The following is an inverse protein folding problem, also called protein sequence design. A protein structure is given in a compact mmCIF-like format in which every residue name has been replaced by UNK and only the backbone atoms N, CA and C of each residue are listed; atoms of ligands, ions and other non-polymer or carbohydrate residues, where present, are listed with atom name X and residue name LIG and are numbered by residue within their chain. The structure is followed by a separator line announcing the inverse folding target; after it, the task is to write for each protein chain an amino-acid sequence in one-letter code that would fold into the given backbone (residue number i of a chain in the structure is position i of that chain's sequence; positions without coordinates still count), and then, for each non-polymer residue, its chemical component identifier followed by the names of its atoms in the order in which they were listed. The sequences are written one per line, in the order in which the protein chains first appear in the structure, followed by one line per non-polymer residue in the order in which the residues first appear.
data_IF_573438770971
#
_entry.id   IF_573438770971
#
_cell.length_a   1.000
_cell.length_b   1.000
_cell.length_c   1.000
_cell.angle_alpha   90.00
_cell.angle_beta   90.00
_cell.angle_gamma   90.00
#
_symmetry.space_group_name_H-M   'P 1'
#
loop_
_entity.id
_entity.type
_entity.pdbx_description
1 polymer ?
#
# COMPACT_ATOMS: atom_id res chain seq x y z
N UNK A 1 20.22 -16.38 7.32
CA UNK A 1 20.38 -14.77 6.56
C UNK A 1 19.40 -14.41 5.91
N UNK A 2 19.07 -14.91 4.45
CA UNK A 2 17.83 -14.67 3.98
C UNK A 2 16.17 -14.65 4.92
N UNK A 3 16.15 -15.79 5.87
CA UNK A 3 14.81 -15.24 6.05
C UNK A 3 14.67 -14.35 7.06
N UNK A 4 15.86 -13.67 8.13
CA UNK A 4 15.37 -12.63 8.66
C UNK A 4 15.48 -11.39 7.84
N UNK A 5 16.10 -11.14 6.45
CA UNK A 5 16.03 -10.19 5.38
C UNK A 5 14.23 -10.15 5.16
N UNK A 6 13.97 -11.81 4.28
CA UNK A 6 12.45 -11.81 4.00
C UNK A 6 11.42 -11.13 4.89
N UNK A 7 12.11 -11.35 6.35
CA UNK A 7 10.77 -10.94 7.43
C UNK A 7 11.05 -9.62 7.61
N UNK A 8 12.24 -8.92 7.25
CA UNK A 8 12.22 -7.42 7.10
C UNK A 8 11.16 -6.85 6.37
N UNK A 9 11.64 -7.17 4.78
CA UNK A 9 10.58 -6.93 3.71
C UNK A 9 9.27 -7.14 3.90
N UNK A 10 8.91 -8.04 4.70
CA UNK A 10 7.62 -8.37 4.92
C UNK A 10 6.79 -7.14 5.69
N UNK A 11 7.33 -7.02 6.95
CA UNK A 11 7.34 -5.70 7.65
C UNK A 11 7.14 -4.61 7.31
N UNK A 12 7.99 -4.08 6.02
CA UNK A 12 7.71 -3.27 5.46
C UNK A 12 7.08 -2.72 4.22
N UNK A 13 6.40 -4.38 4.11
CA UNK A 13 5.28 -4.29 3.24
C UNK A 13 3.70 -3.55 3.89
N UNK A 14 3.78 -4.51 5.23
CA UNK A 14 2.58 -4.21 5.43
C UNK A 14 2.55 -3.29 6.37
N UNK A 15 3.59 -2.55 6.80
CA UNK A 15 3.63 -1.39 7.52
C UNK A 15 3.13 -0.36 6.30
N UNK A 16 3.73 -0.65 5.15
CA UNK A 16 3.28 0.80 4.28
C UNK A 16 1.91 0.28 3.66
N UNK A 17 1.26 -0.67 3.44
CA UNK A 17 -0.35 -1.05 3.18
C UNK A 17 -0.85 -0.32 4.59
N UNK A 18 -0.65 -0.98 6.01
CA UNK A 18 -1.34 -0.15 7.01
C UNK A 18 -1.72 1.58 6.61
N UNK A 19 -0.19 1.96 6.64
CA UNK A 19 -0.43 3.46 6.40
C UNK A 19 -1.12 3.78 5.27
N UNK A 20 -0.95 3.61 4.18
CA UNK A 20 -1.98 3.73 2.98
C UNK A 20 -3.42 4.05 3.55
N UNK A 21 -3.97 2.82 4.19
CA UNK A 21 -5.17 2.38 4.68
C UNK A 21 -5.68 3.46 5.27
N UNK A 22 -5.02 4.24 6.60
CA UNK A 22 -4.53 5.00 7.31
C UNK A 22 -5.13 6.14 6.80
N UNK A 23 -3.95 6.79 5.97
CA UNK A 23 -3.84 7.90 4.88
C UNK A 23 -4.79 8.07 4.49
N UNK A 24 -5.85 7.14 3.80
CA UNK A 24 -7.08 7.00 2.76
C UNK A 24 -8.35 7.65 3.39
N UNK A 25 -8.69 8.32 2.32
CA UNK A 25 -10.06 9.40 2.66
C UNK A 25 -11.48 7.93 2.71
N UNK A 26 -12.13 8.53 3.79
CA UNK A 26 -13.05 6.95 4.30
C UNK A 26 -14.67 7.44 3.69
N UNK A 27 -14.61 8.61 2.58
CA UNK A 27 -15.97 8.93 1.81
C UNK A 27 -17.04 7.64 2.04
N UNK A 28 -16.84 7.01 0.66
CA UNK A 28 -17.10 5.24 0.55
C UNK A 28 -16.39 4.27 1.44
N UNK A 29 -15.23 4.62 1.47
CA UNK A 29 -14.46 3.73 1.52
C UNK A 29 -13.80 3.07 0.84
N UNK A 30 -14.35 3.21 -0.49
CA UNK A 30 -13.81 2.87 -1.62
C UNK A 30 -12.47 2.61 -2.41
N UNK A 31 -11.71 4.09 -2.02
CA UNK A 31 -10.16 4.22 -2.63
C UNK A 31 -9.55 3.81 -1.02
N UNK A 32 -9.79 3.53 -0.16
CA UNK A 32 -9.24 2.94 1.22
C UNK A 32 -9.42 1.52 1.02
N UNK A 33 -9.68 1.12 0.84
CA UNK A 33 -10.23 -0.15 0.43
C UNK A 33 -9.07 -1.13 -0.75
N UNK A 34 -9.34 -0.07 -1.57
CA UNK A 34 -8.65 -0.70 -2.90
C UNK A 34 -6.88 -0.40 -3.40
N UNK A 35 -6.12 -0.59 -1.93
CA UNK A 35 -4.86 -0.66 -2.15
C UNK A 35 -4.50 -2.53 -2.47
N UNK A 36 -3.82 -2.34 -3.35
CA UNK A 36 -3.13 -3.95 -3.67
C UNK A 36 -1.68 -3.97 -3.40
N UNK A 37 -1.31 -5.31 -2.81
CA UNK A 37 -0.13 -5.95 -3.37
C UNK A 37 -0.09 -6.89 -4.24
N UNK A 38 1.28 -6.98 -4.69
CA UNK A 38 1.32 -7.80 -5.72
C UNK A 38 2.45 -8.04 -5.38
N UNK A 39 3.02 -9.27 -6.08
CA UNK A 39 4.83 -10.13 -6.06
C UNK A 39 5.40 -10.39 -7.11
N UNK A 40 6.61 -9.89 -7.97
CA UNK A 40 6.83 -10.40 -9.17
C UNK A 40 6.31 -9.94 -10.63
N UNK A 41 4.24 -9.20 -10.23
CA UNK A 41 4.06 -8.52 -11.44
C UNK A 41 3.34 -7.67 -10.78
N UNK A 42 2.97 -6.68 -11.50
CA UNK A 42 1.87 -5.41 -10.97
C UNK A 42 0.64 -6.21 -11.76
N UNK A 43 -0.38 -5.41 -10.55
CA UNK A 43 -2.16 -6.06 -10.92
C UNK A 43 -2.79 -4.61 -10.96
N UNK A 44 -3.22 -4.41 -12.34
CA UNK A 44 -3.79 -3.69 -12.71
C UNK A 44 -5.44 -3.66 -12.47
N UNK A 45 -5.78 -4.27 -12.08
CA UNK A 45 -7.07 -5.04 -11.70
C UNK A 45 -7.71 -3.54 -10.85
N UNK A 46 -8.72 -3.19 -10.98
CA UNK A 46 -9.62 -2.49 -9.86
C UNK A 46 -10.60 -3.06 -8.49
N UNK A 47 -10.17 -2.84 -7.48
CA UNK A 47 -11.06 -3.26 -6.70
C UNK A 47 -12.15 -2.72 -6.37
N UNK A 48 -13.04 -3.11 -5.50
CA UNK A 48 -14.34 -3.16 -5.39
C UNK A 48 -14.40 -2.65 -3.60
N UNK A 49 -15.26 -2.02 -3.17
CA UNK A 49 -15.13 -1.32 -1.33
C UNK A 49 -15.24 -2.71 -0.80
N UNK A 50 -15.53 -3.48 -0.59
CA UNK A 50 -15.74 -4.84 -0.03
C UNK A 50 -14.71 -5.65 0.39
N UNK A 51 -13.05 -4.86 -0.45
CA UNK A 51 -12.08 -5.84 -0.28
C UNK A 51 -11.63 -5.66 1.04
N UNK A 52 -10.64 -6.60 1.59
CA UNK A 52 -9.46 -5.78 3.10
C UNK A 52 -8.57 -6.16 2.25
N UNK A 53 -7.71 -4.47 2.04
CA UNK A 53 -6.15 -4.88 1.37
C UNK A 53 -5.48 -4.98 2.61
N UNK A 54 -5.55 -5.04 3.85
CA UNK A 54 -4.49 -5.41 4.58
C UNK A 54 -4.60 -7.18 4.77
N UNK A 55 -5.76 -7.84 5.18
CA UNK A 55 -5.47 -9.00 4.53
C UNK A 55 -5.11 -9.91 3.02
N UNK A 56 -5.22 -9.25 2.60
CA UNK A 56 -4.86 -9.44 1.11
C UNK A 56 -3.39 -9.08 0.88
N UNK A 57 -2.93 -8.04 1.56
CA UNK A 57 -1.03 -7.96 2.25
C UNK A 57 -0.58 -9.06 2.65
N UNK A 58 -1.27 -9.28 4.01
CA UNK A 58 -0.53 -11.02 4.77
C UNK A 58 -0.56 -11.54 3.53
N UNK A 59 -1.46 -11.92 3.07
CA UNK A 59 -1.44 -12.94 2.25
C UNK A 59 -0.43 -12.83 0.95
N UNK A 60 -0.06 -11.52 0.07
CA UNK A 60 0.84 -11.50 -0.64
C UNK A 60 2.31 -11.71 0.45
N UNK A 61 2.56 -11.23 1.00
CA UNK A 61 3.47 -10.98 1.99
C UNK A 61 4.14 -12.33 2.61
N UNK A 62 3.35 -13.39 2.41
CA UNK A 62 3.66 -14.62 2.59
C UNK A 62 4.31 -15.39 1.62
N UNK A 63 4.29 -14.47 0.02
CA UNK A 63 4.72 -15.43 -1.10
C UNK A 63 6.18 -14.70 -1.29
N UNK A 64 6.67 -13.80 -0.52
CA UNK A 64 8.00 -12.54 -0.73
C UNK A 64 8.97 -13.38 -1.07
N UNK A 65 9.92 -13.40 -1.53
CA UNK A 65 11.14 -13.81 -1.40
C UNK A 65 12.05 -12.79 -2.07
N UNK A 66 13.89 -12.99 -1.43
CA UNK A 66 14.66 -12.17 -1.60
C UNK A 66 14.49 -12.11 -3.15
N UNK A 67 14.55 -10.79 -3.53
CA UNK A 67 14.92 -10.81 -4.91
C UNK A 67 13.71 -10.41 -5.69
N UNK A 68 12.75 -10.54 -5.20
CA UNK A 68 11.44 -10.77 -5.82
C UNK A 68 11.32 -8.67 -5.63
N UNK A 69 10.22 -8.34 -6.78
CA UNK A 69 9.81 -7.11 -7.00
C UNK A 69 8.33 -7.08 -6.55
N UNK A 70 8.24 -6.23 -5.03
CA UNK A 70 6.19 -6.09 -4.38
C UNK A 70 6.14 -4.85 -5.21
N UNK A 71 4.52 -4.97 -6.23
CA UNK A 71 4.25 -3.94 -6.33
C UNK A 71 3.12 -3.59 -5.34
N UNK A 72 3.06 -2.22 -5.00
CA UNK A 72 1.59 -1.76 -4.23
C UNK A 72 1.34 -0.69 -4.63
N UNK A 73 -0.19 -0.69 -5.23
CA UNK A 73 -0.79 -0.09 -5.94
C UNK A 73 -2.24 0.33 -5.52
N UNK A 74 -2.56 1.31 -6.26
CA UNK A 74 -4.34 1.77 -6.26
C UNK A 74 -4.44 1.99 -7.80
N UNK A 75 -5.51 1.55 -8.48
CA UNK A 75 -5.81 1.78 -9.77
C UNK A 75 -7.27 2.40 -10.11
N UNK A 76 -7.49 2.85 -8.88
CA UNK A 76 -8.88 3.92 -8.58
C UNK A 76 -8.71 5.14 -9.29
N UNK A 77 -9.11 5.48 -10.75
CA UNK A 77 -9.14 6.95 -11.81
C UNK A 77 -8.63 7.86 -11.27
N UNK A 78 -9.44 7.96 -9.76
CA UNK A 78 -9.59 9.24 -8.97
C UNK A 78 -8.39 9.52 -8.38
N UNK A 79 -7.39 8.43 -8.04
CA UNK A 79 -6.39 8.00 -7.30
C UNK A 79 -5.33 9.69 -7.13
N UNK A 80 -4.54 10.62 -8.52
CA UNK A 80 -3.80 11.24 -8.70
C UNK A 80 -4.67 12.50 -8.16
N UNK A 81 -6.03 13.01 -8.14
CA UNK A 81 -6.64 13.90 -7.67
C UNK A 81 -6.06 13.87 -5.49
N UNK A 82 -6.41 12.72 -5.65
CA UNK A 82 -6.40 12.66 -3.94
C UNK A 82 -5.05 12.39 -3.45
N UNK A 83 -4.28 12.31 -3.90
CA UNK A 83 -2.58 12.32 -4.07
C UNK A 83 -2.56 14.13 -4.00
N UNK A 84 -3.49 15.02 -4.65
CA UNK A 84 -2.56 16.27 -5.02
C UNK A 84 -3.53 17.29 -4.03
N UNK A 85 -4.16 16.08 -3.01
CA UNK A 85 -5.37 17.30 -2.00
C UNK A 85 -6.64 17.38 -2.49
N UNK A 86 -7.12 16.72 -3.11
CA UNK A 86 -8.60 16.93 -3.57
C UNK A 86 -9.50 16.55 -2.48
N UNK A 87 -8.92 16.13 -1.00
CA UNK A 87 -9.32 15.16 0.15
C UNK A 87 -9.33 16.27 0.94
N UNK A 88 -10.22 16.81 1.22
CA UNK A 88 -9.82 17.22 2.94
C UNK A 88 -9.57 16.56 4.10
N UNK A 89 -9.91 14.93 3.32
CA UNK A 89 -9.15 13.72 4.58
C UNK A 89 -7.81 13.69 4.38
N UNK A 90 -7.22 14.17 3.40
CA UNK A 90 -6.15 13.85 2.52
C UNK A 90 -5.10 14.72 1.79
N UNK A 91 -5.26 16.41 2.42
CA UNK A 91 -5.34 17.11 2.19
C UNK A 91 -3.30 17.17 1.49
N UNK A 92 -2.80 16.66 1.93
CA UNK A 92 -1.36 16.12 1.77
C UNK A 92 -0.82 15.16 0.94
N UNK A 93 -1.99 14.44 0.54
CA UNK A 93 -1.58 12.95 -0.30
C UNK A 93 -1.66 11.64 0.86
N UNK A 94 -1.44 10.60 0.06
CA UNK A 94 -1.12 9.54 0.51
C UNK A 94 -0.12 8.53 0.34
N UNK A 95 0.24 8.60 -1.04
CA UNK A 95 1.94 7.16 -1.40
C UNK A 95 3.09 8.88 -0.86
N UNK A 96 2.60 9.87 -1.26
CA UNK A 96 3.74 10.30 -0.84
C UNK A 96 4.20 10.73 0.44
N UNK A 97 3.47 10.86 1.58
CA UNK A 97 3.71 10.97 3.48
C UNK A 97 3.49 9.25 3.47
N UNK A 98 3.13 8.00 2.95
CA UNK A 98 3.33 6.98 3.30
C UNK A 98 5.03 6.68 3.09
N UNK A 99 5.32 7.49 1.69
CA UNK A 99 6.74 6.71 1.17
C UNK A 99 7.90 7.21 2.28
N UNK A 100 7.50 9.02 2.48
CA UNK A 100 8.19 9.18 3.69
C UNK A 100 8.48 8.80 4.85
N UNK A 101 7.35 8.36 5.49
CA UNK A 101 7.48 7.81 6.69
C UNK A 101 8.04 6.47 6.99
N UNK A 102 7.81 5.44 5.87
CA UNK A 102 8.55 4.20 5.63
C UNK A 102 9.65 4.52 5.44
N UNK A 103 10.52 5.60 4.40
CA UNK A 103 11.86 5.56 4.18
C UNK A 103 12.67 5.64 5.45
N UNK A 104 11.98 7.23 6.34
CA UNK A 104 12.23 7.57 7.75
C UNK A 104 12.21 6.37 8.90
N UNK A 105 10.92 5.47 8.93
CA UNK A 105 11.37 4.82 9.55
C UNK A 105 12.20 3.17 9.76
N UNK A 106 12.42 3.05 8.07
CA UNK A 106 13.46 2.08 8.19
C UNK A 106 14.91 2.38 7.60
N UNK A 107 15.43 3.46 7.68
CA UNK A 107 16.48 4.37 7.50
C UNK A 107 16.97 4.75 6.41
N UNK A 108 16.42 5.62 5.87
CA UNK A 108 16.22 6.50 4.31
C UNK A 108 17.62 7.25 4.15
#
# INVERSE_FOLDING_TARGET
MSKAAEDQVKHIVMDTVQSLVNLSPVDTGAYRASHIVSVGSADFGVREPETNPINDAAIQAMKIKLGNLVYIQNNKAYGPRLENGWSDQAPQGIYGLTFNFISQKYGG
#
